data_IF_369938506052
#
_entry.id   IF_369938506052
#
_cell.length_a   1.000
_cell.length_b   1.000
_cell.length_c   1.000
_cell.angle_alpha   90.00
_cell.angle_beta   90.00
_cell.angle_gamma   90.00
#
_symmetry.space_group_name_H-M   'P 1'
#
loop_
_entity.id
_entity.type
_entity.pdbx_description
1 polymer ?
#
# COMPACT_ATOMS: atom_id res chain seq x y z
N UNK A 1 6.74 12.52 2.12
CA UNK A 1 6.47 14.35 1.95
C UNK A 1 5.64 14.95 0.76
N UNK A 2 4.84 15.80 0.84
CA UNK A 2 3.70 15.41 -0.05
C UNK A 2 3.61 17.08 -0.45
N UNK A 3 3.69 18.01 -1.63
CA UNK A 3 3.88 19.20 -1.78
C UNK A 3 2.57 19.47 -2.87
N UNK A 4 2.28 20.74 -2.75
CA UNK A 4 1.26 20.83 -4.13
C UNK A 4 2.22 21.91 -4.66
N UNK A 5 2.00 21.66 -6.30
CA UNK A 5 2.98 22.37 -7.55
C UNK A 5 1.95 23.82 -8.11
N UNK A 6 0.76 23.42 -8.08
CA UNK A 6 -0.25 24.22 -8.66
C UNK A 6 -1.96 23.87 -8.20
N UNK A 7 -2.23 24.70 -8.48
CA UNK A 7 -4.23 24.85 -7.66
C UNK A 7 -5.33 25.52 -8.32
N UNK A 8 -5.83 25.14 -9.16
CA UNK A 8 -7.03 25.92 -9.84
C UNK A 8 -8.30 25.26 -9.24
N UNK A 9 -9.03 26.80 -8.58
CA UNK A 9 -10.49 27.00 -8.17
C UNK A 9 -10.03 25.65 -6.87
N UNK A 10 -11.34 24.37 -6.59
CA UNK A 10 -10.81 23.06 -5.56
C UNK A 10 -9.76 22.01 -5.83
N UNK A 11 -9.49 22.10 -7.37
CA UNK A 11 -8.53 21.29 -7.32
C UNK A 11 -6.92 21.88 -7.29
N UNK A 12 -5.77 20.57 -7.53
CA UNK A 12 -4.59 20.75 -7.36
C UNK A 12 -3.50 19.85 -7.93
N UNK A 13 -2.83 20.20 -8.42
CA UNK A 13 -1.63 18.41 -8.39
C UNK A 13 -0.90 18.94 -7.56
N UNK A 14 -0.22 17.78 -7.00
CA UNK A 14 0.85 17.72 -6.28
C UNK A 14 1.82 16.67 -6.97
N UNK A 15 2.91 16.66 -5.50
CA UNK A 15 4.13 15.79 -6.18
C UNK A 15 4.32 14.93 -4.47
N UNK A 16 3.86 13.71 -4.30
CA UNK A 16 4.37 12.88 -3.64
C UNK A 16 5.34 12.25 -3.33
N UNK A 17 6.32 12.71 -2.52
CA UNK A 17 8.08 11.68 -2.13
C UNK A 17 7.80 10.40 -1.18
N UNK A 18 8.27 9.65 -1.69
CA UNK A 18 8.63 7.86 -0.51
C UNK A 18 9.56 7.92 -0.87
N UNK A 19 10.24 6.90 0.05
CA UNK A 19 11.43 6.24 0.33
C UNK A 19 11.46 5.30 -1.04
N UNK A 20 10.77 4.90 -1.51
CA UNK A 20 10.45 3.99 -2.63
C UNK A 20 9.96 4.91 -3.81
N UNK A 21 9.66 6.19 -4.02
CA UNK A 21 9.76 7.21 -5.30
C UNK A 21 8.82 8.14 -4.58
N UNK A 22 8.33 8.70 -6.13
CA UNK A 22 8.11 10.20 -6.46
C UNK A 22 6.76 10.18 -7.37
N UNK A 23 5.81 10.38 -7.02
CA UNK A 23 4.69 10.32 -8.19
C UNK A 23 3.96 11.76 -7.86
N UNK A 24 3.11 12.34 -9.23
CA UNK A 24 2.22 13.51 -9.39
C UNK A 24 1.28 12.77 -8.43
N UNK A 25 0.39 13.61 -8.12
CA UNK A 25 -1.05 13.44 -7.68
C UNK A 25 -2.15 14.80 -8.54
N UNK A 26 -3.14 13.74 -8.66
CA UNK A 26 -3.92 13.04 -8.38
C UNK A 26 -3.33 11.77 -9.01
N UNK A 27 -3.34 10.39 -8.29
CA UNK A 27 -3.23 9.55 -8.96
C UNK A 27 -3.50 8.17 -8.67
N UNK A 28 -3.96 7.14 -9.36
CA UNK A 28 -4.93 6.07 -9.18
C UNK A 28 -3.77 5.00 -8.47
N UNK A 29 -4.18 4.33 -7.36
CA UNK A 29 -3.46 3.13 -7.16
C UNK A 29 -4.14 1.83 -6.75
N UNK A 30 -3.73 1.16 -7.95
CA UNK A 30 -4.50 -0.40 -8.33
C UNK A 30 -4.17 -1.02 -7.40
N UNK A 31 -5.12 -1.90 -6.71
CA UNK A 31 -4.92 -2.77 -5.77
C UNK A 31 -4.82 -3.94 -6.09
N UNK A 32 -3.55 -4.11 -4.83
CA UNK A 32 -2.83 -5.86 -5.15
C UNK A 32 -3.70 -6.83 -4.31
N UNK A 33 -3.72 -7.84 -4.25
CA UNK A 33 -4.08 -8.81 -3.51
C UNK A 33 -2.84 -9.59 -2.77
N UNK A 34 -2.30 -9.62 -1.29
CA UNK A 34 -1.12 -9.81 -0.82
C UNK A 34 -0.71 -11.40 -1.20
N UNK A 35 -1.76 -11.80 -1.49
CA UNK A 35 -1.43 -13.14 -1.91
C UNK A 35 -2.08 -14.42 -2.52
N UNK A 36 -3.24 -13.51 -3.65
CA UNK A 36 -3.87 -13.75 -4.84
C UNK A 36 -4.00 -12.90 -5.92
N UNK A 37 -2.66 -12.52 -6.40
CA UNK A 37 -2.83 -11.76 -7.69
C UNK A 37 -3.80 -12.61 -8.98
N UNK A 38 -4.35 -11.57 -8.88
CA UNK A 38 -5.01 -11.72 -10.93
C UNK A 38 -4.36 -11.59 -11.86
N UNK A 39 -3.55 -9.98 -11.54
CA UNK A 39 -2.34 -9.84 -12.64
C UNK A 39 -0.99 -9.57 -11.94
N UNK A 40 0.12 -10.20 -12.52
CA UNK A 40 1.33 -9.78 -11.77
C UNK A 40 1.92 -8.41 -11.15
N UNK A 41 2.30 -8.22 -10.47
CA UNK A 41 2.65 -7.38 -10.06
C UNK A 41 3.50 -6.34 -11.09
N UNK A 42 4.22 -6.98 -12.03
CA UNK A 42 5.12 -6.52 -13.01
C UNK A 42 4.23 -5.79 -14.30
N UNK A 43 3.34 -6.71 -14.27
CA UNK A 43 2.19 -6.02 -15.70
C UNK A 43 1.84 -4.71 -15.14
N UNK A 44 1.42 -4.51 -13.72
CA UNK A 44 0.66 -3.50 -13.52
C UNK A 44 1.57 -1.99 -13.51
N UNK A 45 2.64 -2.90 -13.03
CA UNK A 45 4.13 -1.82 -13.62
C UNK A 45 4.49 -1.46 -14.79
N UNK A 46 4.50 -2.43 -15.89
CA UNK A 46 4.61 -2.40 -17.30
C UNK A 46 3.44 -1.11 -18.04
N UNK A 47 2.26 -1.62 -17.09
CA UNK A 47 0.92 -0.33 -17.50
C UNK A 47 1.51 1.10 -17.12
N UNK A 48 2.43 1.20 -16.53
CA UNK A 48 2.72 2.55 -16.45
C UNK A 48 2.27 3.34 -14.89
N UNK A 49 1.79 2.38 -13.51
CA UNK A 49 1.58 2.67 -12.53
C UNK A 49 2.59 2.13 -11.65
N UNK A 50 3.29 3.24 -11.23
CA UNK A 50 4.22 3.73 -10.33
C UNK A 50 4.11 3.57 -8.52
N UNK A 51 2.85 3.80 -7.90
CA UNK A 51 2.19 3.11 -7.13
C UNK A 51 1.09 2.20 -7.11
N UNK A 52 0.63 1.50 -6.30
CA UNK A 52 -0.38 0.46 -5.57
C UNK A 52 -0.32 0.57 -4.21
N UNK A 53 -1.78 -0.02 -3.87
CA UNK A 53 -2.54 0.03 -2.78
C UNK A 53 -2.51 -1.83 -2.70
N UNK A 54 -2.27 -2.03 -1.13
CA UNK A 54 -2.24 -3.68 -0.78
C UNK A 54 -3.44 -3.51 0.83
N UNK A 55 -3.46 -4.80 1.57
CA UNK A 55 -4.38 -4.72 2.23
C UNK A 55 -3.40 -5.41 3.30
N UNK A 56 -2.93 -4.89 4.62
CA UNK A 56 -2.30 -5.01 5.46
C UNK A 56 -2.49 -6.08 6.46
N UNK A 57 -4.02 -5.90 6.81
CA UNK A 57 -4.56 -7.06 7.39
C UNK A 57 -4.53 -8.71 6.63
N UNK A 58 -4.87 -8.60 5.77
CA UNK A 58 -4.90 -9.71 4.58
C UNK A 58 -2.96 -10.13 4.71
N UNK A 59 -2.55 -9.08 4.63
CA UNK A 59 -0.52 -9.38 4.79
C UNK A 59 -0.53 -10.21 5.77
N UNK A 60 -1.11 -9.45 6.95
CA UNK A 60 -0.37 -10.46 8.25
C UNK A 60 -0.96 -11.17 8.51
N UNK A 61 -2.32 -11.81 8.15
CA UNK A 61 -3.45 -12.94 8.61
C UNK A 61 -2.20 -14.13 7.30
N UNK A 62 -2.01 -14.04 6.39
CA UNK A 62 -1.49 -15.27 4.81
C UNK A 62 -0.21 -14.68 4.63
N UNK A 63 0.31 -13.97 4.92
CA UNK A 63 1.93 -13.82 4.83
C UNK A 63 2.84 -13.07 5.52
N UNK A 64 2.21 -12.77 6.83
CA UNK A 64 3.09 -12.20 7.73
C UNK A 64 4.84 -12.43 7.86
N UNK A 65 4.98 -14.09 8.04
CA UNK A 65 6.37 -13.86 8.29
C UNK A 65 7.15 -13.92 6.77
N UNK A 66 6.53 -13.99 5.86
CA UNK A 66 7.34 -13.35 4.59
C UNK A 66 7.17 -11.51 4.62
N UNK A 67 6.23 -11.19 4.99
CA UNK A 67 6.06 -9.71 4.81
C UNK A 67 7.38 -9.11 5.57
N UNK A 68 7.30 -9.91 6.72
CA UNK A 68 8.38 -9.04 7.83
C UNK A 68 10.06 -9.10 7.75
N UNK A 69 9.72 -10.45 7.48
CA UNK A 69 11.43 -10.84 6.59
C UNK A 69 11.87 -10.13 5.33
N UNK A 70 10.94 -9.91 4.17
CA UNK A 70 11.25 -9.17 3.11
C UNK A 70 10.64 -8.05 2.42
N UNK A 71 9.87 -7.48 3.72
CA UNK A 71 9.09 -6.49 3.20
C UNK A 71 7.51 -6.45 2.37
N UNK A 72 6.85 -5.52 2.17
CA UNK A 72 5.51 -5.62 1.68
C UNK A 72 6.03 -5.56 0.14
N UNK A 73 6.66 -4.82 -0.56
CA UNK A 73 7.36 -4.65 -1.70
C UNK A 73 7.62 -6.20 -2.35
N UNK A 74 8.82 -7.16 -1.91
CA UNK A 74 8.89 -8.25 -2.31
C UNK A 74 7.84 -8.97 -2.45
N UNK A 75 7.36 -9.24 -0.95
CA UNK A 75 5.75 -9.99 -0.92
C UNK A 75 4.81 -9.65 -2.35
N UNK A 76 4.51 -8.63 -2.48
CA UNK A 76 3.84 -8.51 -3.89
C UNK A 76 4.02 -8.91 -4.80
N UNK A 77 5.65 -8.22 -5.27
CA UNK A 77 6.69 -8.36 -6.16
C UNK A 77 6.31 -6.85 -6.89
N UNK A 78 5.98 -5.82 -6.35
CA UNK A 78 5.69 -4.84 -6.95
C UNK A 78 7.27 -3.59 -6.54
N UNK A 79 7.96 -3.07 -7.06
CA UNK A 79 8.84 -1.95 -7.09
C UNK A 79 8.63 -1.04 -8.02
N UNK A 80 8.17 0.19 -6.64
CA UNK A 80 7.45 1.40 -6.47
C UNK A 80 6.77 1.70 -5.13
N UNK A 81 6.08 2.70 -5.38
CA UNK A 81 5.49 2.68 -4.21
C UNK A 81 4.17 1.95 -3.75
N UNK A 82 4.72 1.48 -2.51
CA UNK A 82 3.13 0.67 -1.75
C UNK A 82 2.51 1.23 -0.43
N UNK A 83 1.20 1.70 -0.39
CA UNK A 83 0.04 2.01 0.21
C UNK A 83 -0.14 0.57 0.67
N UNK A 84 -0.34 0.55 2.50
CA UNK A 84 -0.99 -0.45 2.69
C UNK A 84 -1.72 0.49 3.69
N UNK A 85 -3.92 -0.39 3.62
CA UNK A 85 -4.64 -0.27 3.99
C UNK A 85 -4.78 -1.51 4.95
N UNK A 86 -5.25 -0.26 6.28
CA UNK A 86 -5.10 -1.05 7.80
C UNK A 86 -6.28 -2.33 7.84
N UNK A 87 -7.11 -2.63 6.98
CA UNK A 87 -8.46 -3.56 7.04
C UNK A 87 -9.42 -3.15 7.80
N UNK A 88 -9.38 -2.01 8.21
CA UNK A 88 -10.67 -1.83 9.10
C UNK A 88 -11.80 -2.37 8.74
N UNK A 89 -12.82 -2.64 7.52
CA UNK A 89 -13.51 -3.30 7.14
C UNK A 89 -13.42 -4.59 7.34
N UNK A 90 -12.64 -5.33 7.04
CA UNK A 90 -11.90 -7.14 7.13
C UNK A 90 -12.20 -7.06 8.81
N UNK A 91 -11.48 -6.07 9.75
CA UNK A 91 -11.66 -6.47 11.04
C UNK A 91 -13.78 -6.61 11.48
N UNK A 92 -14.35 -5.71 10.99
CA UNK A 92 -15.42 -5.60 11.13
C UNK A 92 -15.94 -6.75 10.51
N UNK A 93 -15.63 -7.43 9.59
CA UNK A 93 -16.95 -8.21 9.02
C UNK A 93 -16.51 -9.64 9.61
N UNK A 94 -15.11 -9.91 10.07
CA UNK A 94 -14.40 -11.35 10.40
C UNK A 94 -14.79 -11.42 11.59
N UNK A 95 -14.70 -10.33 12.60
CA UNK A 95 -15.17 -10.24 14.24
C UNK A 95 -13.45 -10.39 14.39
N UNK A 96 -12.32 -9.99 14.10
CA UNK A 96 -11.32 -9.88 14.40
C UNK A 96 -10.96 -9.02 15.67
N UNK A 97 -10.72 -9.25 17.05
CA UNK A 97 -10.73 -8.54 17.88
C UNK A 97 -9.50 -8.19 18.04
N UNK A 98 -8.12 -9.34 17.91
CA UNK A 98 -6.44 -9.27 17.86
C UNK A 98 -6.06 -8.08 16.77
N UNK A 99 -6.75 -7.64 15.92
CA UNK A 99 -6.51 -6.60 14.93
C UNK A 99 -6.79 -5.33 15.14
N UNK A 100 -6.48 -5.11 16.25
CA UNK A 100 -6.19 -3.39 17.42
C UNK A 100 -5.31 -2.16 15.88
N UNK A 101 -6.18 -1.08 16.23
CA UNK A 101 -5.47 -0.22 15.19
C UNK A 101 -3.94 0.19 15.58
N UNK A 102 -3.43 0.45 16.52
CA UNK A 102 -2.32 -0.12 17.22
C UNK A 102 -1.46 -0.96 16.87
N UNK A 103 -1.64 -2.53 16.85
CA UNK A 103 -1.08 -3.50 16.05
C UNK A 103 -0.67 -3.71 14.89
N UNK A 104 -2.15 -2.60 13.81
CA UNK A 104 -1.95 -2.94 12.27
C UNK A 104 -0.97 -1.77 12.09
N UNK A 105 -0.71 -0.55 12.71
CA UNK A 105 0.39 0.42 12.57
C UNK A 105 1.52 -0.10 12.66
N UNK A 106 1.85 -0.74 13.68
CA UNK A 106 3.54 -1.74 13.98
C UNK A 106 3.42 -2.72 12.59
N UNK A 107 2.79 -3.62 12.19
CA UNK A 107 2.93 -3.91 11.17
C UNK A 107 2.83 -3.65 10.01
N UNK A 108 2.23 -2.33 9.85
CA UNK A 108 2.74 -1.87 8.61
C UNK A 108 4.24 -1.11 8.43
N UNK A 109 4.56 -0.78 9.38
CA UNK A 109 6.19 -0.12 9.79
C UNK A 109 6.85 -1.83 9.85
N UNK A 110 6.62 -2.53 10.10
CA UNK A 110 7.69 -3.75 10.39
C UNK A 110 7.71 -4.20 8.99
N UNK A 111 6.73 -4.55 8.38
CA UNK A 111 6.62 -4.28 6.35
C UNK A 111 6.94 -3.40 5.35
N UNK A 112 7.45 -2.79 5.97
CA UNK A 112 8.46 -1.37 5.20
C UNK A 112 7.19 -1.02 4.28
N UNK A 113 5.67 -0.55 4.59
CA UNK A 113 5.05 0.06 3.50
C UNK A 113 5.38 1.44 3.75
N UNK A 114 5.48 2.16 2.60
CA UNK A 114 6.09 3.69 2.04
C UNK A 114 4.72 4.70 2.50
N UNK A 115 3.11 4.17 2.87
CA UNK A 115 2.11 5.17 3.12
C UNK A 115 1.06 3.80 3.95
N UNK A 116 0.76 4.32 5.05
CA UNK A 116 -0.27 3.63 5.47
C UNK A 116 -1.71 4.59 6.17
#
# INVERSE_FOLDING_TARGET
MFEVKSTDLAGRIGRLTTKSGTIETPALLPVIHPSRQTLPAGTIKNLGFQAVITNAYIAKKNCSNVSRKKGIHKTIGFDGIVMTDSGGYQVLEYGDVNASPESMTIFQEEINSDMA
#
